data_IF_970706921516
#
_entry.id   IF_970706921516
#
_cell.length_a   1.000
_cell.length_b   1.000
_cell.length_c   1.000
_cell.angle_alpha   90.00
_cell.angle_beta   90.00
_cell.angle_gamma   90.00
#
_symmetry.space_group_name_H-M   'P 1'
#
loop_
_entity.id
_entity.type
_entity.pdbx_description
1 polymer ?
#
# COMPACT_ATOMS: atom_id res chain seq x y z
N UNK A 1 18.18 0.85 2.41
CA UNK A 1 16.93 0.41 1.90
C UNK A 1 16.31 -0.82 2.22
N UNK A 2 15.02 -1.12 2.62
CA UNK A 2 14.43 -2.66 2.85
C UNK A 2 13.34 -2.33 1.98
N UNK A 3 12.95 -3.80 0.85
CA UNK A 3 12.17 -3.90 -0.13
C UNK A 3 11.67 -5.28 -0.35
N UNK A 4 10.93 -5.70 -0.72
CA UNK A 4 9.92 -6.99 -1.19
C UNK A 4 10.53 -6.91 -2.94
N UNK A 5 11.56 -7.27 -2.96
CA UNK A 5 11.75 -7.72 -4.87
C UNK A 5 11.36 -8.60 -5.03
N UNK A 6 11.27 -9.99 -4.19
CA UNK A 6 10.93 -11.48 -4.58
C UNK A 6 9.90 -11.24 -3.65
N UNK A 7 9.27 -12.15 -4.40
CA UNK A 7 8.27 -13.11 -2.97
C UNK A 7 6.79 -11.94 -3.80
N UNK A 8 5.74 -11.89 -2.39
CA UNK A 8 4.23 -11.43 -2.57
C UNK A 8 4.71 -9.93 -2.44
N UNK A 9 4.00 -8.96 -3.21
CA UNK A 9 3.98 -7.54 -3.29
C UNK A 9 5.34 -7.02 -4.14
N UNK A 10 6.02 -7.97 -4.55
CA UNK A 10 7.46 -7.54 -5.30
C UNK A 10 7.48 -6.11 -6.26
N UNK A 11 6.08 -6.45 -6.92
CA UNK A 11 5.61 -5.10 -7.75
C UNK A 11 6.19 -3.19 -7.00
N UNK A 12 5.39 -3.62 -6.02
CA UNK A 12 5.63 -2.55 -5.66
C UNK A 12 7.54 -2.09 -5.08
N UNK A 13 7.68 -3.03 -4.64
CA UNK A 13 9.44 -3.07 -3.82
C UNK A 13 10.61 -2.80 -5.50
N UNK A 14 10.09 -3.26 -6.09
CA UNK A 14 10.80 -3.13 -7.60
C UNK A 14 10.30 -1.66 -8.17
N UNK A 15 9.54 -1.21 -8.02
CA UNK A 15 9.06 0.12 -8.63
C UNK A 15 9.49 1.20 -7.36
N UNK A 16 9.47 1.22 -6.61
CA UNK A 16 10.37 1.79 -5.07
C UNK A 16 12.04 2.15 -5.03
N UNK A 17 12.68 0.54 -5.97
CA UNK A 17 14.06 0.64 -5.88
C UNK A 17 14.06 1.86 -7.27
N UNK A 18 13.30 1.53 -8.32
CA UNK A 18 13.54 2.25 -9.71
C UNK A 18 13.38 4.25 -9.22
N UNK A 19 12.23 4.45 -8.07
CA UNK A 19 11.84 5.60 -7.85
C UNK A 19 12.72 6.26 -6.86
N UNK A 20 13.58 5.22 -6.41
CA UNK A 20 14.88 6.42 -5.62
C UNK A 20 15.93 6.23 -6.25
N UNK A 21 16.42 5.47 -6.83
CA UNK A 21 17.37 5.73 -8.58
C UNK A 21 17.54 6.80 -8.94
N UNK A 22 15.75 7.41 -9.55
CA UNK A 22 15.67 8.00 -9.95
C UNK A 22 15.69 9.76 -9.09
N UNK A 23 15.03 9.75 -8.07
CA UNK A 23 15.66 10.52 -7.06
C UNK A 23 17.20 11.04 -7.02
N UNK A 24 17.85 9.84 -6.91
CA UNK A 24 19.26 9.79 -6.70
C UNK A 24 19.94 10.90 -7.83
N UNK A 25 19.42 10.16 -8.94
CA UNK A 25 20.29 11.12 -10.64
C UNK A 25 20.14 12.46 -10.22
N UNK A 26 18.38 12.47 -9.98
CA UNK A 26 17.64 13.91 -10.14
C UNK A 26 18.46 14.88 -8.98
N UNK A 27 18.73 14.56 -7.71
CA UNK A 27 19.45 15.23 -6.65
C UNK A 27 21.34 15.27 -6.85
N UNK A 28 21.49 14.00 -7.54
CA UNK A 28 23.28 14.24 -7.95
C UNK A 28 23.50 15.36 -9.11
N UNK A 29 22.52 15.69 -10.06
CA UNK A 29 22.41 16.46 -11.26
C UNK A 29 22.05 18.05 -10.23
N UNK A 30 21.07 18.23 -9.71
CA UNK A 30 21.11 19.79 -8.24
C UNK A 30 22.24 19.77 -7.80
N UNK A 31 22.64 18.89 -7.31
CA UNK A 31 24.43 19.13 -6.39
C UNK A 31 25.23 19.76 -7.74
N UNK A 32 24.97 18.71 -8.60
CA UNK A 32 26.24 19.38 -9.70
C UNK A 32 26.38 20.82 -10.30
N UNK A 33 24.67 20.98 -10.53
CA UNK A 33 24.28 22.25 -10.52
C UNK A 33 25.09 23.97 -10.02
N UNK A 34 24.55 23.24 -8.52
CA UNK A 34 24.71 24.27 -7.07
C UNK A 34 26.08 24.14 -6.73
N UNK A 35 27.29 23.53 -7.18
CA UNK A 35 28.56 23.29 -6.81
C UNK A 35 28.49 22.69 -5.16
N UNK A 36 27.31 22.14 -4.97
CA UNK A 36 27.64 21.45 -3.86
C UNK A 36 26.28 20.45 -3.49
N UNK A 37 25.91 19.53 -2.20
CA UNK A 37 25.65 19.00 -2.09
C UNK A 37 25.67 17.59 -1.16
N UNK A 38 24.33 16.68 -0.83
CA UNK A 38 24.72 15.20 -0.52
C UNK A 38 25.09 14.22 -1.81
N UNK A 39 25.21 13.35 -1.76
CA UNK A 39 25.48 12.04 -2.21
C UNK A 39 25.14 10.94 -1.54
N UNK A 40 24.22 10.06 -2.12
CA UNK A 40 23.37 9.15 -1.68
C UNK A 40 23.94 8.00 -1.96
N UNK A 41 24.11 6.40 -0.98
CA UNK A 41 24.46 5.86 -1.37
C UNK A 41 23.56 4.77 -1.17
N UNK A 42 23.06 3.72 -1.59
CA UNK A 42 21.40 2.88 -2.03
C UNK A 42 22.85 1.55 -1.41
N UNK A 43 21.92 0.90 -0.16
CA UNK A 43 22.08 -0.31 0.41
C UNK A 43 20.80 -1.11 0.51
N UNK A 44 20.32 -1.92 -0.78
CA UNK A 44 19.10 -2.72 -0.90
C UNK A 44 19.20 -4.07 -0.73
N UNK A 45 18.34 -3.98 0.39
CA UNK A 45 18.24 -5.46 1.13
C UNK A 45 16.71 -5.84 0.19
N UNK A 46 16.66 -7.15 -0.28
CA UNK A 46 15.50 -7.94 -0.43
C UNK A 46 14.95 -8.64 0.70
N UNK A 47 13.83 -8.23 0.76
CA UNK A 47 12.99 -8.84 2.59
C UNK A 47 12.08 -9.66 2.43
N UNK A 48 11.72 -10.13 1.03
CA UNK A 48 11.03 -11.00 0.44
C UNK A 48 9.26 -10.87 1.11
N UNK A 49 9.14 -9.72 1.78
CA UNK A 49 7.75 -9.68 2.53
C UNK A 49 7.75 -10.53 3.53
N UNK A 50 8.90 -10.99 4.52
CA UNK A 50 9.07 -11.55 5.35
C UNK A 50 9.71 -10.61 6.63
N UNK A 51 9.12 -10.61 7.93
CA UNK A 51 9.21 -9.47 9.07
C UNK A 51 10.56 -9.77 9.57
N UNK A 52 11.46 -11.58 9.35
CA UNK A 52 12.45 -11.42 9.82
C UNK A 52 13.83 -11.27 9.43
N UNK A 53 13.95 -11.26 8.06
CA UNK A 53 14.64 -11.01 7.16
C UNK A 53 14.67 -9.61 7.29
N UNK A 54 13.55 -9.11 7.00
CA UNK A 54 13.52 -7.38 7.10
C UNK A 54 14.21 -6.63 8.77
N UNK A 55 14.26 -7.80 9.70
CA UNK A 55 14.81 -7.70 10.84
C UNK A 55 16.24 -7.48 10.83
N UNK A 56 16.31 -8.71 10.08
CA UNK A 56 18.03 -8.97 9.68
C UNK A 56 18.70 -8.44 8.69
N UNK A 57 17.82 -7.44 8.05
CA UNK A 57 18.76 -6.68 7.61
C UNK A 57 18.91 -5.29 7.72
N UNK A 58 17.72 -4.94 8.44
CA UNK A 58 17.81 -3.51 9.35
C UNK A 58 19.14 -3.72 10.56
N UNK A 59 19.44 -4.65 10.82
CA UNK A 59 20.61 -4.95 12.09
C UNK A 59 21.97 -5.42 10.85
N UNK A 60 21.61 -5.70 9.66
CA UNK A 60 23.73 -5.76 9.02
C UNK A 60 23.51 -4.18 8.90
N UNK A 61 22.68 -3.49 7.88
CA UNK A 61 22.20 -1.99 7.99
C UNK A 61 23.09 -1.21 8.98
N UNK A 62 22.73 -0.94 10.02
CA UNK A 62 23.33 -0.19 11.68
C UNK A 62 25.02 -0.61 11.88
N UNK A 63 25.06 -1.82 11.53
CA UNK A 63 26.73 -2.47 11.82
C UNK A 63 27.19 -1.83 10.74
N UNK A 64 26.80 -1.29 9.54
CA UNK A 64 27.34 -0.75 8.68
C UNK A 64 27.81 1.06 8.67
N UNK A 65 26.68 1.35 9.34
CA UNK A 65 26.45 2.82 9.91
C UNK A 65 25.34 3.68 9.68
N UNK A 66 24.80 2.82 8.48
CA UNK A 66 23.06 3.43 8.02
C UNK A 66 21.91 3.40 9.07
N UNK A 67 21.67 5.38 8.98
CA UNK A 67 21.09 5.54 10.12
C UNK A 67 19.67 6.17 9.45
N UNK A 68 19.36 5.94 7.92
CA UNK A 68 18.26 6.36 7.49
C UNK A 68 17.87 5.21 6.45
N UNK A 69 16.50 4.32 6.71
CA UNK A 69 16.12 3.77 6.09
C UNK A 69 14.83 4.18 5.55
N UNK A 70 14.76 3.66 3.78
CA UNK A 70 13.69 4.19 3.31
C UNK A 70 12.73 2.51 3.18
N UNK A 71 11.85 2.25 3.69
CA UNK A 71 10.96 0.90 3.33
C UNK A 71 11.28 0.32 4.66
N UNK A 72 10.70 -0.85 5.11
CA UNK A 72 10.09 -1.56 4.32
C UNK A 72 8.60 -1.76 4.25
N UNK A 73 7.78 -2.17 2.90
CA UNK A 73 6.77 -1.68 2.89
C UNK A 73 5.52 -2.00 3.65
N UNK A 74 5.66 -3.28 4.17
CA UNK A 74 4.40 -3.34 4.48
C UNK A 74 4.36 -3.42 6.17
N UNK A 75 3.50 -3.48 6.96
CA UNK A 75 3.30 -2.91 8.15
C UNK A 75 3.79 -4.44 9.23
N UNK A 76 3.82 -5.52 8.85
CA UNK A 76 4.35 -6.72 9.47
C UNK A 76 5.70 -6.48 9.71
N UNK A 77 6.38 -6.03 8.72
CA UNK A 77 8.16 -5.30 8.65
C UNK A 77 8.27 -4.71 9.65
N UNK A 78 7.20 -3.36 9.05
CA UNK A 78 7.67 -2.27 10.21
C UNK A 78 7.54 -2.65 11.55
N UNK A 79 6.54 -3.30 12.00
CA UNK A 79 5.74 -3.50 13.28
C UNK A 79 7.40 -4.80 13.61
N UNK A 80 8.14 -5.54 12.93
CA UNK A 80 9.12 -6.12 13.76
C UNK A 80 10.16 -5.23 13.54
N UNK A 81 10.50 -4.41 12.49
CA UNK A 81 11.79 -3.55 12.66
C UNK A 81 11.83 -2.56 14.10
N UNK A 82 10.85 -2.27 13.89
CA UNK A 82 10.07 -0.70 14.89
C UNK A 82 10.94 -0.45 16.55
N UNK A 83 10.87 -1.66 16.82
CA UNK A 83 12.19 -2.34 18.61
C UNK A 83 13.21 -1.80 17.94
N UNK A 84 13.66 -2.39 16.87
CA UNK A 84 15.28 -2.12 16.67
C UNK A 84 15.90 -0.71 16.20
N UNK A 85 14.53 -0.30 15.68
CA UNK A 85 14.98 1.44 15.22
C UNK A 85 14.87 2.33 15.63
N UNK A 86 13.86 2.15 16.67
CA UNK A 86 13.69 3.41 18.38
C UNK A 86 15.00 2.79 19.09
N UNK A 87 15.24 2.23 19.17
CA UNK A 87 16.44 1.85 20.20
C UNK A 87 17.79 2.23 19.75
N UNK A 88 17.93 1.98 18.06
CA UNK A 88 19.30 2.33 17.53
C UNK A 88 19.56 3.23 17.13
N UNK A 89 18.40 4.59 17.19
CA UNK A 89 18.08 6.01 16.41
C UNK A 89 18.21 5.83 15.03
N UNK A 90 17.36 4.88 14.40
CA UNK A 90 17.17 4.80 13.01
C UNK A 90 16.02 5.45 12.88
N UNK A 91 15.82 6.08 11.91
CA UNK A 91 14.99 6.90 10.91
C UNK A 91 14.26 5.91 9.96
N UNK A 92 13.02 5.43 9.94
CA UNK A 92 12.32 4.64 8.92
C UNK A 92 11.75 5.02 8.66
N UNK A 93 11.42 5.44 6.82
CA UNK A 93 10.33 6.24 6.38
C UNK A 93 9.87 4.82 5.29
N UNK A 94 8.36 4.20 5.11
CA UNK A 94 7.71 3.40 5.04
C UNK A 94 6.81 4.22 3.76
N UNK A 95 6.80 3.59 2.61
CA UNK A 95 5.96 4.10 1.81
C UNK A 95 4.89 3.55 1.84
N UNK A 96 4.54 2.35 2.09
CA UNK A 96 3.46 1.41 1.87
C UNK A 96 2.83 0.81 3.17
N UNK A 97 3.51 1.20 4.73
CA UNK A 97 2.63 0.50 5.49
C UNK A 97 1.74 1.39 6.25
N UNK A 98 0.42 0.68 5.97
CA UNK A 98 -0.48 1.36 6.34
C UNK A 98 -1.42 1.62 7.41
N UNK A 99 -1.11 0.39 8.46
CA UNK A 99 -1.69 -0.28 9.62
C UNK A 99 -2.19 0.91 10.82
N UNK A 100 -3.22 1.24 11.16
CA UNK A 100 -3.59 2.06 11.80
C UNK A 100 -2.87 1.89 13.48
N UNK A 101 -2.71 0.54 13.75
CA UNK A 101 -1.67 0.27 14.87
C UNK A 101 -0.38 0.85 14.59
N UNK A 102 0.22 1.14 14.01
CA UNK A 102 1.47 1.29 14.08
C UNK A 102 1.70 3.19 13.98
N UNK A 103 0.58 3.70 13.83
CA UNK A 103 0.15 5.62 14.57
C UNK A 103 0.55 5.87 15.69
N UNK A 104 2.22 5.77 16.11
CA UNK A 104 2.68 5.88 17.42
C UNK A 104 2.94 7.02 17.64
N UNK A 105 3.04 8.20 18.16
CA UNK A 105 3.77 9.55 18.19
C UNK A 105 5.22 9.35 18.88
N UNK A 106 5.67 9.82 18.46
CA UNK A 106 7.27 10.19 19.00
C UNK A 106 8.32 8.65 18.55
N UNK A 107 7.53 6.98 17.56
CA UNK A 107 8.51 6.51 17.30
C UNK A 107 9.75 7.25 16.34
N UNK A 108 10.45 6.04 15.49
CA UNK A 108 11.08 6.93 14.52
C UNK A 108 10.96 6.32 13.22
N UNK A 109 9.73 5.92 13.23
CA UNK A 109 8.84 5.43 12.08
C UNK A 109 8.51 6.71 11.55
N UNK A 110 8.30 6.86 9.79
CA UNK A 110 7.25 7.63 9.47
C UNK A 110 6.56 6.92 8.05
N UNK A 111 5.65 7.22 7.99
CA UNK A 111 4.70 6.40 6.88
C UNK A 111 4.39 7.95 5.68
N UNK A 112 4.64 7.78 5.06
CA UNK A 112 4.63 8.25 3.54
C UNK A 112 3.35 7.87 2.63
N UNK A 113 2.46 7.33 3.33
CA UNK A 113 1.23 7.39 2.72
C UNK A 113 0.25 7.35 3.79
N UNK A 114 -1.34 7.04 3.36
CA UNK A 114 -2.14 7.43 4.60
C UNK A 114 -2.37 5.76 4.84
N UNK A 115 -2.85 5.84 6.32
CA UNK A 115 -3.69 4.88 6.81
C UNK A 115 -4.79 4.46 6.86
N UNK A 116 -4.91 3.03 7.19
CA UNK A 116 -5.87 2.03 6.99
C UNK A 116 -7.55 2.46 6.99
N UNK A 117 -7.58 3.38 7.88
CA UNK A 117 -8.50 4.44 8.65
C UNK A 117 -9.11 5.29 7.13
N UNK A 118 -8.38 6.01 6.63
CA UNK A 118 -8.32 6.79 5.33
C UNK A 118 -8.88 5.64 4.33
N UNK A 119 -8.41 4.88 4.13
CA UNK A 119 -8.32 3.96 2.85
C UNK A 119 -10.17 2.78 2.97
N UNK A 120 -10.21 2.88 4.34
CA UNK A 120 -11.56 1.85 5.11
C UNK A 120 -12.64 3.00 4.53
N UNK A 121 -12.70 4.29 4.49
CA UNK A 121 -13.16 5.41 4.40
C UNK A 121 -13.57 5.45 2.64
N UNK A 122 -12.48 5.01 1.85
CA UNK A 122 -12.73 5.06 0.26
C UNK A 122 -13.57 4.06 -0.23
N UNK A 123 -13.02 2.77 0.22
CA UNK A 123 -13.83 1.43 -0.32
C UNK A 123 -15.07 0.98 0.53
N UNK A 124 -15.38 1.43 1.40
CA UNK A 124 -16.88 1.60 2.40
C UNK A 124 -17.72 2.55 1.34
N UNK A 125 -17.06 3.96 1.04
CA UNK A 125 -18.06 4.91 0.49
C UNK A 125 -18.32 4.27 -1.05
N UNK A 126 -17.13 3.70 -1.33
CA UNK A 126 -17.39 2.84 -2.98
C UNK A 126 -19.01 1.48 -3.06
N UNK A 127 -18.94 0.68 -1.96
CA UNK A 127 -19.29 -0.14 -1.63
C UNK A 127 -21.26 0.37 -0.84
N UNK A 128 -21.03 1.43 -0.35
CA UNK A 128 -21.93 1.40 -0.10
C UNK A 128 -22.99 2.36 -1.45
N UNK A 129 -21.92 2.93 -2.52
CA UNK A 129 -22.60 3.92 -3.65
C UNK A 129 -23.21 2.53 -4.54
N UNK A 130 -22.50 1.50 -4.68
CA UNK A 130 -23.09 0.36 -5.42
C UNK A 130 -23.66 -0.60 -4.46
N UNK A 131 -24.68 0.20 -3.73
CA UNK A 131 -25.74 -0.71 -3.19
C UNK A 131 -25.38 -1.74 -2.33
N UNK A 132 -24.20 -1.94 -1.81
CA UNK A 132 -23.71 -3.24 -0.46
C UNK A 132 -24.03 -2.67 0.76
N UNK A 133 -25.21 -3.64 1.71
CA UNK A 133 -25.18 -3.69 2.75
C UNK A 133 -24.66 -5.08 3.72
N UNK A 134 -23.85 -5.32 3.09
CA UNK A 134 -23.55 -6.72 4.14
C UNK A 134 -22.26 -7.48 2.96
N UNK A 135 -21.09 -7.35 4.08
CA UNK A 135 -19.87 -8.15 3.43
C UNK A 135 -19.17 -9.30 4.48
N UNK A 136 -18.96 -10.01 3.81
CA UNK A 136 -18.46 -11.21 4.19
C UNK A 136 -15.92 -11.16 3.87
N UNK A 137 -15.98 -10.98 5.25
CA UNK A 137 -14.34 -10.81 5.01
C UNK A 137 -13.74 -11.51 4.84
N UNK A 138 -12.49 -11.62 3.77
CA UNK A 138 -11.92 -12.52 3.58
C UNK A 138 -10.33 -12.17 3.97
N UNK A 139 -9.52 -12.52 4.50
CA UNK A 139 -8.16 -11.64 4.76
C UNK A 139 -7.11 -12.41 5.46
N UNK A 140 -5.93 -12.16 4.92
CA UNK A 140 -4.47 -12.42 5.07
C UNK A 140 -3.72 -11.90 6.82
N UNK A 141 -3.66 -13.10 7.89
CA UNK A 141 -3.60 -12.70 9.03
C UNK A 141 -2.15 -12.30 9.48
N UNK A 142 -2.05 -10.83 9.16
CA UNK A 142 -0.95 -9.92 9.09
C UNK A 142 -0.72 -8.71 9.71
N UNK A 143 0.30 -8.22 10.04
CA UNK A 143 -0.47 -6.25 10.92
C UNK A 143 -1.43 -6.05 9.79
N UNK A 144 -0.72 -5.60 8.47
CA UNK A 144 -1.28 -4.57 7.69
C UNK A 144 -2.61 -5.16 7.54
N UNK A 145 -3.52 -6.06 6.99
CA UNK A 145 -3.90 -6.91 6.58
C UNK A 145 -4.98 -7.01 7.25
N UNK A 146 -4.92 -7.12 9.05
CA UNK A 146 -5.49 -7.06 9.80
C UNK A 146 -5.98 -5.95 10.25
N UNK A 147 -4.97 -4.96 10.22
CA UNK A 147 -5.49 -3.14 10.49
C UNK A 147 -6.90 -2.70 9.25
N UNK A 148 -6.65 -2.58 7.97
CA UNK A 148 -7.31 -3.09 7.43
C UNK A 148 -8.68 -3.83 7.39
N UNK A 149 -8.83 -5.07 7.58
CA UNK A 149 -10.33 -5.39 7.99
C UNK A 149 -10.60 -4.96 9.11
N UNK A 150 -9.69 -4.20 9.97
CA UNK A 150 -10.63 -3.67 11.15
C UNK A 150 -11.25 -2.63 11.11
N UNK A 151 -10.28 -1.56 10.29
CA UNK A 151 -10.78 -0.73 9.54
C UNK A 151 -12.16 -0.54 9.45
N UNK A 152 -11.82 -1.38 7.85
CA UNK A 152 -13.35 -1.55 6.84
C UNK A 152 -14.40 -2.07 7.80
N UNK A 153 -14.45 -3.10 8.70
CA UNK A 153 -15.30 -3.34 9.35
C UNK A 153 -16.03 -2.59 10.34
N UNK A 154 -15.55 -1.41 11.02
CA UNK A 154 -15.77 -0.27 11.84
C UNK A 154 -16.69 0.76 10.96
N UNK A 155 -15.76 1.07 10.08
CA UNK A 155 -16.58 1.84 8.81
C UNK A 155 -17.78 1.54 8.24
N UNK A 156 -17.54 0.45 7.83
CA UNK A 156 -19.04 -0.23 7.06
C UNK A 156 -20.04 -0.50 8.42
N UNK A 157 -20.08 -1.05 9.34
CA UNK A 157 -20.91 -0.74 9.93
C UNK A 157 -20.89 0.19 10.92
N UNK A 158 -20.71 1.74 11.43
CA UNK A 158 -21.16 2.79 11.36
C UNK A 158 -22.22 3.49 10.49
N UNK A 159 -21.82 3.12 9.60
CA UNK A 159 -23.11 3.05 8.38
C UNK A 159 -24.22 2.06 8.28
N UNK A 160 -24.17 1.40 9.13
CA UNK A 160 -25.32 0.20 9.22
C UNK A 160 -25.29 -1.12 8.83
N UNK A 161 -24.00 -1.03 8.13
CA UNK A 161 -24.01 -2.40 7.16
C UNK A 161 -23.76 -3.85 8.52
N UNK A 162 -24.07 -4.64 7.50
CA UNK A 162 -23.60 -6.20 8.37
C UNK A 162 -22.48 -6.85 7.92
N UNK A 163 -21.46 -6.80 9.07
CA UNK A 163 -20.36 -7.31 8.82
C UNK A 163 -20.25 -8.66 9.11
N UNK A 164 -20.40 -10.05 8.80
CA UNK A 164 -20.36 -11.34 8.77
C UNK A 164 -18.92 -11.98 8.97
N UNK A 165 -18.53 -12.93 10.10
CA UNK A 165 -17.24 -12.84 10.50
C UNK A 165 -16.52 -13.17 9.55
N UNK A 166 -16.11 -13.56 8.25
CA UNK A 166 -15.72 -13.95 7.38
C UNK A 166 -14.45 -14.95 7.61
N UNK A 167 -13.30 -15.01 7.20
CA UNK A 167 -12.27 -16.06 6.99
C UNK A 167 -11.06 -15.46 7.06
N UNK A 168 -9.88 -15.77 8.23
CA UNK A 168 -8.91 -15.17 8.11
C UNK A 168 -7.85 -16.25 7.79
N UNK A 169 -6.45 -16.47 6.85
CA UNK A 169 -6.15 -17.23 6.43
C UNK A 169 -4.42 -16.56 7.13
N UNK A 170 -3.27 -17.67 7.14
CA UNK A 170 -2.12 -17.30 7.15
C UNK A 170 -1.26 -17.15 6.41
N UNK A 171 -0.41 -15.93 6.19
CA UNK A 171 0.44 -16.07 5.12
C UNK A 171 1.04 -16.75 4.06
N UNK A 172 1.25 -18.28 4.93
CA UNK A 172 1.72 -19.55 4.22
C UNK A 172 0.74 -19.98 3.81
N UNK A 173 -0.68 -19.92 3.87
CA UNK A 173 -1.55 -20.66 2.90
C UNK A 173 -1.37 -20.59 1.50
N UNK A 174 -1.33 -21.93 0.90
CA UNK A 174 -1.51 -21.87 -0.66
C UNK A 174 -2.32 -23.09 -1.23
N UNK A 175 -3.49 -23.26 -0.47
CA UNK A 175 -4.79 -23.71 -0.42
C UNK A 175 -6.13 -23.07 -0.10
N UNK A 176 -6.78 -22.64 -0.83
CA UNK A 176 -8.09 -21.40 -0.26
C UNK A 176 -9.31 -22.65 -0.38
N UNK A 177 -9.48 -23.64 -0.84
CA UNK A 177 -10.80 -24.16 -0.65
C UNK A 177 -11.59 -24.00 0.78
N UNK A 178 -10.61 -24.16 1.98
CA UNK A 178 -11.70 -24.16 3.41
C UNK A 178 -12.38 -22.65 3.41
N UNK A 179 -10.78 -21.58 3.13
CA UNK A 179 -11.51 -19.88 3.21
C UNK A 179 -12.43 -19.80 2.45
N UNK A 180 -12.76 -20.03 1.08
CA UNK A 180 -13.43 -19.88 0.09
C UNK A 180 -14.44 -20.80 0.36
N UNK A 181 -15.06 -21.51 0.99
CA UNK A 181 -16.08 -22.74 1.25
C UNK A 181 -16.62 -22.00 2.18
N UNK A 182 -16.25 -21.50 3.23
CA UNK A 182 -16.21 -20.71 4.46
C UNK A 182 -17.03 -19.63 4.33
N UNK A 183 -16.41 -18.99 3.14
CA UNK A 183 -16.86 -17.49 2.18
C UNK A 183 -18.09 -17.56 2.07
N UNK A 184 -18.83 -18.59 1.18
CA UNK A 184 -19.36 -19.02 0.50
C UNK A 184 -20.87 -19.42 1.30
N UNK A 185 -20.33 -20.18 2.38
CA UNK A 185 -21.68 -20.69 3.80
C UNK A 185 -22.18 -19.60 3.90
N UNK A 186 -21.08 -18.44 4.24
CA UNK A 186 -22.01 -17.15 5.29
C UNK A 186 -22.28 -16.46 4.20
N UNK A 187 -22.71 -16.32 2.68
CA UNK A 187 -23.41 -15.78 2.02
C UNK A 187 -24.67 -16.31 1.62
N UNK A 188 -24.22 -17.68 1.51
CA UNK A 188 -25.66 -18.48 1.16
C UNK A 188 -26.23 -18.48 2.83
N UNK A 189 -25.89 -18.14 4.23
CA UNK A 189 -26.68 -17.62 4.93
C UNK A 189 -27.35 -16.44 5.26
N UNK A 190 -26.90 -15.65 5.09
CA UNK A 190 -27.20 -14.21 4.78
C UNK A 190 -28.45 -13.93 3.35
N UNK A 191 -28.81 -14.85 2.54
CA UNK A 191 -29.34 -15.06 1.13
C UNK A 191 -30.35 -16.00 2.40
N UNK A 192 -30.38 -16.97 2.99
CA UNK A 192 -31.24 -17.52 3.30
C UNK A 192 -31.88 -17.09 4.64
N UNK A 193 -31.21 -16.13 5.02
CA UNK A 193 -32.04 -14.73 6.04
C UNK A 193 -32.62 -13.51 5.85
N UNK A 194 -32.60 -13.69 4.61
CA UNK A 194 -33.29 -12.64 3.45
C UNK A 194 -33.04 -12.06 3.18
N UNK A 195 -31.52 -11.82 3.01
CA UNK A 195 -30.44 -10.26 2.41
C UNK A 195 -30.61 -10.66 1.46
N UNK A 196 -31.00 -9.15 0.43
CA UNK A 196 -31.03 -9.42 -1.37
C UNK A 196 -29.42 -9.88 -1.65
N UNK A 197 -29.23 -10.86 -1.97
CA UNK A 197 -28.10 -10.89 -2.70
C UNK A 197 -27.14 -9.89 -3.07
N UNK A 198 -28.16 -8.87 -4.37
CA UNK A 198 -27.19 -8.27 -5.17
C UNK A 198 -26.93 -6.77 -3.80
N UNK A 199 -26.82 -6.87 -2.30
CA UNK A 199 -26.02 -6.46 -2.21
C UNK A 199 -25.25 -7.08 -0.91
N UNK A 200 -25.00 -8.15 -1.05
CA UNK A 200 -24.06 -8.64 -0.44
C UNK A 200 -22.33 -8.83 -1.32
N UNK A 201 -21.42 -8.36 -0.83
CA UNK A 201 -19.85 -8.86 -1.20
C UNK A 201 -18.88 -9.16 -0.26
N UNK A 202 -18.00 -9.57 -1.15
CA UNK A 202 -17.00 -10.27 -0.40
C UNK A 202 -15.92 -8.99 -0.40
N UNK A 203 -15.44 -8.78 0.89
CA UNK A 203 -14.19 -7.95 0.94
C UNK A 203 -12.97 -8.61 1.62
N UNK A 204 -11.94 -8.28 0.51
CA UNK A 204 -10.37 -9.30 0.54
C UNK A 204 -9.36 -8.22 0.52
N UNK A 205 -8.72 -8.38 1.70
CA UNK A 205 -7.49 -7.68 2.24
C UNK A 205 -6.50 -9.13 1.63
N UNK A 206 -5.47 -8.59 1.21
CA UNK A 206 -4.68 -9.71 0.60
C UNK A 206 -3.06 -8.81 -0.73
N UNK A 207 -2.31 -9.76 -0.84
CA UNK A 207 -1.85 -9.53 -1.75
C UNK A 207 -1.62 -10.47 -2.77
N UNK A 208 -0.68 -10.91 -3.59
CA UNK A 208 0.05 -11.54 -4.65
C UNK A 208 -0.91 -12.68 -4.61
N UNK A 209 -1.27 -13.56 -3.88
CA UNK A 209 -2.35 -14.71 -3.59
C UNK A 209 -3.22 -14.66 -3.51
N UNK A 210 -4.11 -13.24 -3.89
CA UNK A 210 -5.37 -13.03 -4.65
C UNK A 210 -5.27 -13.85 -5.94
N UNK A 211 -4.49 -14.34 -6.52
CA UNK A 211 -4.61 -15.42 -8.00
C UNK A 211 -5.08 -16.51 -7.50
N UNK A 212 -4.31 -17.24 -6.56
CA UNK A 212 -4.84 -18.40 -5.69
C UNK A 212 -6.49 -18.10 -5.26
N UNK A 213 -6.77 -17.20 -4.23
CA UNK A 213 -8.05 -16.87 -3.75
C UNK A 213 -9.22 -17.47 -4.64
N UNK A 214 -8.94 -16.73 -5.85
CA UNK A 214 -9.18 -16.62 -7.50
C UNK A 214 -9.76 -18.02 -8.10
N UNK A 215 -8.55 -18.72 -8.03
CA UNK A 215 -8.60 -20.24 -8.92
C UNK A 215 -9.49 -20.81 -7.72
N UNK A 216 -9.33 -20.56 -6.37
CA UNK A 216 -10.46 -21.65 -5.41
C UNK A 216 -12.15 -20.92 -5.28
N UNK A 217 -11.93 -19.70 -5.72
CA UNK A 217 -13.45 -18.94 -5.90
C UNK A 217 -14.56 -19.66 -6.97
N UNK A 218 -13.56 -19.26 -8.27
CA UNK A 218 -14.12 -19.82 -9.89
C UNK A 218 -14.76 -20.94 -9.85
N UNK A 219 -15.18 -21.97 -9.47
CA UNK A 219 -15.61 -23.18 -8.86
C UNK A 219 -17.34 -23.05 -8.69
N UNK A 220 -16.91 -21.86 -7.69
CA UNK A 220 -18.49 -21.75 -7.20
C UNK A 220 -19.18 -20.51 -7.29
N UNK A 221 -20.47 -21.00 -7.44
CA UNK A 221 -21.17 -20.33 -8.49
C UNK A 221 -22.07 -19.39 -7.17
N UNK A 222 -21.84 -19.13 -5.87
CA UNK A 222 -22.43 -18.75 -5.20
C UNK A 222 -20.94 -17.27 -4.99
N UNK A 223 -20.11 -17.56 -5.18
CA UNK A 223 -18.59 -16.63 -5.05
C UNK A 223 -18.65 -15.97 -6.50
N UNK A 224 -18.96 -16.90 -7.36
CA UNK A 224 -19.21 -16.36 -8.93
C UNK A 224 -20.06 -15.11 -9.33
N UNK A 225 -21.16 -15.21 -8.66
CA UNK A 225 -22.12 -14.42 -8.03
C UNK A 225 -22.13 -13.49 -7.38
N UNK A 226 -21.23 -13.54 -6.84
CA UNK A 226 -20.82 -12.27 -5.78
C UNK A 226 -19.78 -11.13 -5.93
N UNK A 227 -20.41 -9.86 -6.00
CA UNK A 227 -19.43 -8.46 -6.13
C UNK A 227 -18.06 -9.16 -4.84
N UNK A 228 -17.09 -8.58 -5.29
CA UNK A 228 -15.99 -8.32 -4.64
C UNK A 228 -15.39 -7.34 -4.58
N UNK A 229 -14.81 -6.43 -3.65
CA UNK A 229 -13.79 -5.67 -3.48
C UNK A 229 -12.63 -6.01 -2.54
N UNK A 230 -11.58 -5.19 -2.94
CA UNK A 230 -10.18 -5.55 -2.67
C UNK A 230 -9.85 -4.32 -1.63
N UNK A 231 -8.04 -4.30 -1.50
CA UNK A 231 -7.09 -3.37 -0.83
C UNK A 231 -6.22 -2.90 -2.02
N UNK A 232 -5.52 -2.14 -1.21
CA UNK A 232 -4.44 -1.66 -1.73
C UNK A 232 -3.09 -2.53 -2.28
N UNK A 233 -3.17 -3.34 -1.26
CA UNK A 233 -2.10 -5.05 -1.52
C UNK A 233 -2.27 -5.25 -2.36
N UNK A 234 -3.38 -5.16 -3.44
CA UNK A 234 -3.31 -6.20 -4.43
C UNK A 234 -3.31 -5.00 -5.94
N UNK A 235 -3.78 -3.81 -5.93
CA UNK A 235 -4.33 -2.91 -7.05
C UNK A 235 -3.01 -2.39 -7.30
N UNK A 236 -2.67 -2.75 -8.79
CA UNK A 236 -1.21 -2.23 -9.75
C UNK A 236 -0.57 -3.74 -9.54
N UNK A 237 -0.68 -4.71 -8.62
CA UNK A 237 -0.11 -5.78 -8.94
C UNK A 237 0.05 -6.50 -10.73
N UNK A 238 1.29 -6.54 -10.62
CA UNK A 238 1.87 -7.45 -12.37
C UNK A 238 1.06 -8.45 -12.16
N UNK A 239 0.92 -9.61 -10.92
CA UNK A 239 0.60 -10.87 -10.73
C UNK A 239 -0.73 -11.15 -11.08
N UNK A 240 -1.59 -10.42 -10.65
CA UNK A 240 -2.95 -10.41 -11.03
C UNK A 240 -3.72 -10.77 -12.73
N UNK A 241 -3.20 -9.43 -13.50
CA UNK A 241 -3.92 -9.32 -14.98
C UNK A 241 -2.82 -10.31 -15.58
N UNK A 242 -1.41 -10.74 -15.64
CA UNK A 242 -0.86 -11.79 -15.74
C UNK A 242 -1.80 -13.50 -16.02
N UNK A 243 -2.35 -13.75 -14.69
CA UNK A 243 -2.76 -14.91 -14.39
C UNK A 243 -4.24 -14.43 -15.64
N UNK A 244 -4.69 -15.06 -16.30
CA UNK A 244 -5.67 -14.89 -17.28
C UNK A 244 -7.04 -15.76 -16.42
N UNK A 245 -7.07 -16.60 -15.77
CA UNK A 245 -8.35 -17.40 -14.79
C UNK A 245 -8.56 -16.21 -13.78
N UNK A 246 -7.99 -15.63 -13.00
CA UNK A 246 -8.28 -15.22 -11.91
C UNK A 246 -8.56 -13.23 -11.75
N UNK A 247 -7.53 -13.12 -13.11
CA UNK A 247 -7.93 -11.79 -13.93
C UNK A 247 -9.46 -11.88 -14.81
N UNK A 248 -10.00 -12.98 -15.08
CA UNK A 248 -11.14 -13.17 -15.85
C UNK A 248 -12.02 -12.85 -14.49
N UNK A 249 -12.23 -14.28 -13.61
CA UNK A 249 -13.12 -13.91 -12.60
C UNK A 249 -12.28 -12.65 -11.66
N UNK A 250 -12.08 -11.65 -11.81
CA UNK A 250 -11.73 -10.26 -11.26
C UNK A 250 -12.34 -9.05 -12.24
N UNK A 251 -12.58 -9.16 -13.52
CA UNK A 251 -13.60 -8.93 -14.12
C UNK A 251 -15.05 -9.30 -14.15
N UNK A 252 -15.09 -10.52 -13.83
CA UNK A 252 -16.15 -11.04 -13.78
C UNK A 252 -17.38 -10.25 -12.44
N UNK A 253 -16.81 -10.50 -11.30
CA UNK A 253 -16.56 -10.58 -10.04
C UNK A 253 -16.81 -8.76 -9.78
N UNK A 254 -16.67 -8.07 -10.70
CA UNK A 254 -16.02 -6.35 -10.37
C UNK A 254 -15.53 -6.15 -9.25
N UNK A 255 -14.17 -6.32 -9.44
CA UNK A 255 -13.02 -5.99 -8.43
C UNK A 255 -12.59 -4.82 -8.41
N UNK A 256 -12.68 -3.94 -7.68
CA UNK A 256 -12.20 -2.77 -7.88
C UNK A 256 -10.97 -2.49 -5.83
N UNK A 257 -10.09 -2.11 -6.42
CA UNK A 257 -9.22 -1.83 -5.56
C UNK A 257 -8.73 -0.32 -5.13
N UNK A 258 -9.18 -0.50 -3.85
CA UNK A 258 -8.40 1.69 -3.74
C UNK A 258 -7.03 1.54 -3.52
N UNK A 259 -6.08 2.54 -3.63
CA UNK A 259 -4.93 2.82 -3.41
C UNK A 259 -4.57 4.03 -3.23
N UNK A 260 -3.74 4.25 -2.47
CA UNK A 260 -3.10 5.33 -2.47
C UNK A 260 -3.19 6.75 -4.06
N UNK A 261 -4.09 7.44 -3.98
CA UNK A 261 -4.13 8.08 -4.93
C UNK A 261 -3.02 9.46 -5.04
N UNK A 262 -2.96 9.71 -6.81
CA UNK A 262 -2.27 10.91 -7.86
C UNK A 262 -2.71 11.51 -7.80
N UNK A 263 -2.65 13.16 -7.63
CA UNK A 263 -3.78 14.57 -7.90
C UNK A 263 -3.44 14.21 -9.04
N UNK A 264 -4.47 14.57 -9.72
CA UNK A 264 -4.28 14.74 -11.22
C UNK A 264 -4.11 16.25 -11.61
N UNK A 265 -3.65 17.23 -11.08
CA UNK A 265 -3.52 18.92 -10.81
C UNK A 265 -2.00 18.67 -10.82
N UNK A 266 -1.37 17.75 -10.32
CA UNK A 266 0.22 17.22 -10.26
C UNK A 266 0.39 16.97 -11.25
N UNK A 267 -0.20 16.41 -12.44
CA UNK A 267 0.21 15.19 -13.30
C UNK A 267 1.58 15.42 -14.24
N UNK A 268 1.44 16.13 -14.29
CA UNK A 268 2.75 16.93 -15.16
C UNK A 268 3.80 17.03 -14.58
N UNK A 269 3.93 16.77 -13.30
CA UNK A 269 5.50 16.58 -12.25
C UNK A 269 4.96 15.26 -12.12
N UNK A 270 4.19 14.42 -11.62
CA UNK A 270 4.45 12.84 -10.98
C UNK A 270 4.34 11.79 -12.49
N UNK A 271 3.62 12.24 -13.94
CA UNK A 271 4.16 11.74 -14.83
C UNK A 271 4.87 11.12 -15.41
N UNK A 272 6.51 11.98 -15.56
CA UNK A 272 7.29 11.75 -15.84
C UNK A 272 8.33 11.03 -15.17
N UNK A 273 8.32 10.70 -13.95
CA UNK A 273 8.48 10.06 -12.91
C UNK A 273 8.22 8.56 -12.99
N UNK A 274 6.91 8.19 -13.40
CA UNK A 274 6.24 7.02 -13.04
C UNK A 274 6.32 6.61 -14.39
N UNK A 275 6.65 7.10 -15.61
CA UNK A 275 7.01 6.79 -17.16
C UNK A 275 8.77 6.38 -17.04
N UNK A 276 9.45 7.44 -16.53
CA UNK A 276 11.05 6.78 -16.18
C UNK A 276 10.50 5.48 -15.09
N UNK A 277 9.94 5.24 -14.15
CA UNK A 277 9.50 3.90 -13.39
C UNK A 277 9.45 2.68 -14.06
N UNK A 278 8.86 2.94 -14.56
CA UNK A 278 7.47 2.09 -15.60
C UNK A 278 8.85 1.39 -17.04
N UNK A 279 9.75 2.51 -17.36
CA UNK A 279 10.32 2.32 -18.18
C UNK A 279 11.59 1.12 -17.86
N UNK A 280 12.06 1.59 -16.66
CA UNK A 280 12.95 0.29 -16.18
C UNK A 280 12.50 -1.01 -15.42
N UNK A 281 10.96 -1.27 -14.76
CA UNK A 281 10.87 -2.26 -14.38
C UNK A 281 9.80 -3.04 -15.07
N UNK A 282 9.06 -2.50 -16.18
CA UNK A 282 8.17 -2.92 -17.15
C UNK A 282 7.04 -3.09 -16.22
N UNK A 283 6.34 -2.54 -15.16
CA UNK A 283 5.73 -2.31 -14.03
C UNK A 283 4.78 -1.04 -14.19
N UNK A 284 3.89 -0.99 -14.45
CA UNK A 284 3.50 0.24 -13.92
C UNK A 284 3.34 1.01 -12.49
N UNK A 285 3.82 1.91 -11.66
CA UNK A 285 3.74 2.49 -10.41
C UNK A 285 2.70 2.86 -10.41
N UNK A 286 2.68 2.96 -8.58
CA UNK A 286 1.85 3.47 -8.24
C UNK A 286 2.30 5.10 -6.76
N UNK A 287 1.41 5.36 -6.08
CA UNK A 287 1.69 6.59 -5.53
C UNK A 287 2.92 5.61 -4.39
N UNK A 288 2.79 4.82 -4.23
CA UNK A 288 3.62 4.48 -2.85
C UNK A 288 5.04 4.67 -3.43
N UNK A 289 5.32 3.97 -4.47
CA UNK A 289 6.71 3.97 -5.40
C UNK A 289 6.87 5.70 -5.53
N UNK A 290 6.19 6.00 -5.91
CA UNK A 290 6.02 7.46 -5.53
C UNK A 290 6.59 8.54 -4.73
N UNK A 291 6.01 8.27 -3.88
CA UNK A 291 6.42 8.59 -2.34
C UNK A 291 7.43 8.22 -1.57
N UNK A 292 8.55 7.21 -1.87
CA UNK A 292 9.70 7.13 -1.56
C UNK A 292 10.63 8.15 -2.69
N UNK A 293 10.34 8.06 -3.69
CA UNK A 293 11.14 9.33 -4.06
C UNK A 293 11.03 10.74 -3.61
N UNK A 294 9.96 11.13 -3.34
CA UNK A 294 9.30 12.22 -2.40
C UNK A 294 10.39 12.08 -1.16
N UNK A 295 10.29 11.17 -0.84
CA UNK A 295 10.95 10.99 0.95
C UNK A 295 12.39 11.30 0.75
N UNK A 296 13.11 10.98 -0.03
CA UNK A 296 14.33 10.96 -0.43
C UNK A 296 15.21 12.72 -0.77
N UNK A 297 14.00 13.37 -1.14
CA UNK A 297 14.17 15.12 -1.45
C UNK A 297 13.98 15.29 0.30
N UNK A 298 12.85 15.10 0.80
CA UNK A 298 12.89 15.72 2.13
C UNK A 298 13.93 15.05 3.24
N UNK A 299 14.28 13.64 2.94
CA UNK A 299 15.39 13.15 3.82
C UNK A 299 16.97 14.19 3.44
N UNK A 300 17.10 14.87 2.15
CA UNK A 300 18.34 15.49 1.82
C UNK A 300 18.01 17.09 2.20
N UNK A 301 16.95 17.39 2.16
CA UNK A 301 16.52 18.95 2.87
C UNK A 301 16.65 18.96 4.04
N UNK A 302 16.30 17.90 4.75
CA UNK A 302 16.78 17.46 6.22
C UNK A 302 18.08 17.66 6.73
N UNK A 303 18.93 16.95 6.06
CA UNK A 303 20.25 16.78 5.75
C UNK A 303 21.15 18.45 5.82
N UNK A 304 20.41 19.31 4.92
CA UNK A 304 21.11 20.53 4.58
C UNK A 304 20.61 21.29 5.43
N UNK A 305 19.57 20.98 6.49
CA UNK A 305 18.73 21.82 7.56
C UNK A 305 20.00 21.92 8.89
N UNK A 306 20.50 20.33 9.58
CA UNK A 306 20.96 20.13 10.12
C UNK A 306 22.65 19.89 9.92
N UNK A 307 23.23 19.79 8.47
CA UNK A 307 24.24 19.41 8.08
C UNK A 307 25.32 17.99 8.33
N UNK A 308 24.58 17.34 9.32
CA UNK A 308 25.08 15.94 9.39
C UNK A 308 23.77 14.82 10.54
N UNK A 309 24.33 13.87 10.88
CA UNK A 309 23.55 12.87 11.51
C UNK A 309 24.20 12.48 13.23
N UNK A 310 24.87 13.31 13.47
CA UNK A 310 25.45 13.00 14.65
C UNK A 310 24.46 13.82 15.93
N UNK A 311 23.76 14.42 15.66
CA UNK A 311 22.80 14.77 16.68
C UNK A 311 21.19 14.16 15.78
N UNK A 312 21.15 12.69 16.36
CA UNK A 312 19.91 12.19 15.43
C UNK A 312 18.44 12.93 16.03
N UNK A 313 18.25 13.38 16.90
CA UNK A 313 17.06 14.38 17.72
C UNK A 313 16.81 15.30 16.78
N UNK A 314 17.91 16.24 16.23
CA UNK A 314 18.20 17.38 15.70
C UNK A 314 17.66 16.66 14.60
N UNK A 315 18.17 15.78 13.56
CA UNK A 315 18.04 15.39 12.05
C UNK A 315 16.38 14.86 12.31
N UNK A 316 15.92 13.76 13.49
CA UNK A 316 14.43 13.70 13.25
C UNK A 316 13.74 14.93 13.44
N UNK A 317 13.67 16.04 13.88
CA UNK A 317 13.01 17.52 14.41
C UNK A 317 13.15 18.08 12.92
N UNK A 318 14.53 18.03 12.22
CA UNK A 318 14.69 18.61 10.89
C UNK A 318 13.53 17.92 9.46
N UNK A 319 13.74 16.92 9.95
CA UNK A 319 13.26 15.52 8.67
C UNK A 319 11.82 16.06 8.72
N UNK A 320 11.17 15.99 10.13
CA UNK A 320 9.52 16.30 10.13
C UNK A 320 9.34 17.56 9.94
N UNK A 321 9.84 18.64 10.47
CA UNK A 321 9.66 20.07 9.77
C UNK A 321 9.87 20.39 8.12
N UNK A 322 10.36 19.71 7.48
CA UNK A 322 11.25 19.64 6.29
C UNK A 322 9.31 18.70 5.38
N UNK A 323 9.38 17.67 6.03
CA UNK A 323 8.42 16.74 5.78
C UNK A 323 6.92 17.67 5.72
N UNK A 324 6.83 18.56 6.34
CA UNK A 324 5.70 19.51 6.43
C UNK A 324 5.69 20.67 5.81
N UNK A 325 6.66 20.91 5.20
CA UNK A 325 7.16 22.49 4.37
C UNK A 325 6.96 21.51 2.95
N UNK A 326 7.65 20.07 2.63
CA UNK A 326 7.82 19.71 1.28
C UNK A 326 6.19 19.73 0.50
N UNK A 327 6.17 19.99 -1.01
CA UNK A 327 5.51 19.63 -1.62
C UNK A 327 5.95 18.78 -2.91
N UNK A 328 5.80 17.70 -2.85
CA UNK A 328 6.09 16.72 -4.16
C UNK A 328 5.67 16.54 -5.30
N UNK A 329 5.68 15.34 -5.90
CA UNK A 329 5.24 14.82 -7.26
C UNK A 329 3.99 14.26 -6.48
N UNK A 330 3.96 13.53 -5.19
CA UNK A 330 2.79 13.39 -4.84
C UNK A 330 2.14 14.47 -4.32
N UNK A 331 2.54 15.36 -3.87
CA UNK A 331 1.67 17.02 -3.36
C UNK A 331 2.22 16.83 -2.08
N UNK A 332 1.45 17.27 -1.09
CA UNK A 332 1.77 17.52 0.32
C UNK A 332 2.66 15.99 1.33
N UNK A 333 3.62 16.29 1.20
CA UNK A 333 3.95 15.31 2.39
C UNK A 333 4.09 15.49 3.69
N UNK A 334 3.38 16.36 4.12
CA UNK A 334 3.05 16.73 5.33
C UNK A 334 2.68 15.94 6.44
N UNK A 335 3.08 15.63 7.87
CA UNK A 335 2.81 14.46 8.60
C UNK A 335 2.07 15.07 9.75
N UNK A 336 1.29 14.00 10.27
CA UNK A 336 0.78 14.02 11.48
C UNK A 336 1.39 13.80 12.61
N UNK A 337 0.65 13.86 14.07
CA UNK A 337 1.44 13.55 15.20
C UNK A 337 1.81 12.56 15.09
N UNK A 338 1.36 11.34 14.63
CA UNK A 338 1.81 9.86 14.65
C UNK A 338 3.37 9.75 13.87
N UNK A 339 3.45 10.66 13.26
CA UNK A 339 4.23 10.81 11.52
C UNK A 339 3.87 10.16 10.37
N UNK A 340 2.41 10.07 10.27
CA UNK A 340 1.97 9.39 9.10
C UNK A 340 1.21 10.71 8.07
N UNK A 341 1.45 9.99 6.91
CA UNK A 341 1.39 11.69 6.17
C UNK A 341 -0.52 12.00 5.92
N UNK A 342 -0.74 12.60 6.01
CA UNK A 342 -2.00 13.76 6.23
C UNK A 342 -2.80 13.85 4.76
N UNK A 343 -2.41 14.06 4.11
CA UNK A 343 -3.05 13.61 2.45
C UNK A 343 -3.57 11.96 2.08
N UNK A 344 -4.70 12.47 1.85
CA UNK A 344 -5.30 10.73 2.12
C UNK A 344 -6.55 10.66 1.11
N UNK A 345 -6.18 11.28 -0.23
CA UNK A 345 -6.72 10.55 -1.91
C UNK A 345 -6.33 9.40 -2.53
N UNK A 346 -7.50 8.85 -2.90
CA UNK A 346 -7.48 7.56 -3.12
C UNK A 346 -7.74 6.94 -4.67
N UNK A 347 -7.39 6.59 -5.32
CA UNK A 347 -7.97 5.56 -6.48
C UNK A 347 -8.40 4.71 -6.72
N UNK A 348 -9.59 4.58 -7.20
CA UNK A 348 -9.74 2.94 -7.48
C UNK A 348 -9.28 2.40 -8.78
N UNK A 349 -8.91 1.40 -9.16
CA UNK A 349 -8.53 0.49 -10.10
C UNK A 349 -9.22 -0.82 -9.97
N UNK A 350 -9.48 -1.08 -11.49
CA UNK A 350 -9.72 -2.64 -11.59
C UNK A 350 -9.35 -3.60 -12.65
N UNK A 351 -9.32 -4.77 -12.36
CA UNK A 351 -8.91 -5.29 -14.13
C UNK A 351 -9.73 -5.42 -14.64
N UNK A 352 -9.39 -4.97 -16.21
CA UNK A 352 -9.84 -5.27 -17.41
C UNK A 352 -9.33 -5.66 -19.11
N UNK A 353 -10.84 -6.12 -19.46
CA UNK A 353 -9.83 -6.95 -20.62
C UNK A 353 -9.22 -5.56 -21.93
N UNK A 354 -7.69 -5.78 -21.76
CA UNK A 354 -7.04 -4.67 -22.87
C UNK A 354 -6.05 -5.56 -23.53
N UNK A 355 -5.91 -4.94 -24.80
CA UNK A 355 -5.16 -5.70 -25.96
C UNK A 355 -4.78 -7.02 -26.49
N UNK A 356 -5.85 -7.55 -25.80
CA UNK A 356 -5.81 -8.88 -26.22
C UNK A 356 -5.50 -9.83 -24.78
N UNK A 357 -5.54 -8.92 -23.24
CA UNK A 357 -5.09 -9.92 -22.17
C UNK A 357 -6.19 -9.33 -21.12
N UNK A 358 -5.26 -8.61 -20.08
CA UNK A 358 -5.78 -7.88 -18.83
C UNK A 358 -4.97 -7.03 -18.91
N UNK A 359 -5.52 -6.01 -18.12
CA UNK A 359 -4.86 -4.53 -17.38
C UNK A 359 -5.57 -4.34 -16.40
N UNK A 360 -5.18 -3.32 -15.41
CA UNK A 360 -5.66 -2.51 -14.57
C UNK A 360 -5.85 -0.93 -15.46
N UNK A 361 -7.42 -0.57 -15.08
CA UNK A 361 -7.82 0.53 -15.28
C UNK A 361 -8.08 1.27 -13.88
N UNK A 362 -8.11 2.28 -14.08
CA UNK A 362 -8.37 3.29 -12.93
C UNK A 362 -9.68 3.99 -13.47
N UNK A 363 -10.68 3.57 -12.38
CA UNK A 363 -12.08 3.13 -12.78
C UNK A 363 -12.69 4.87 -11.92
N UNK A 364 -12.01 5.39 -10.81
CA UNK A 364 -12.69 6.18 -10.55
C UNK A 364 -11.65 6.46 -9.20
N UNK A 365 -12.08 7.95 -8.51
CA UNK A 365 -10.93 8.92 -7.08
C UNK A 365 -12.32 8.61 -6.24
N UNK A 366 -11.21 8.71 -4.88
CA UNK A 366 -11.96 9.57 -3.14
C UNK A 366 -11.04 10.60 -3.05
N UNK A 367 -11.41 11.54 -2.95
CA UNK A 367 -10.90 12.59 -2.74
C UNK A 367 -11.40 13.58 -1.85
N UNK A 368 -10.99 13.82 -0.87
CA UNK A 368 -11.40 14.86 0.29
C UNK A 368 -13.36 14.46 0.66
N UNK A 369 -13.23 13.22 1.01
CA UNK A 369 -14.52 12.64 1.08
C UNK A 369 -15.47 12.71 -0.25
N UNK A 370 -14.70 13.23 -1.40
CA UNK A 370 -15.85 12.80 -2.37
C UNK A 370 -15.30 11.59 -3.94
N UNK A 371 -16.43 10.91 -3.79
CA UNK A 371 -16.03 9.73 -4.82
C UNK A 371 -16.78 10.34 -6.27
N UNK A 372 -15.78 9.89 -7.30
CA UNK A 372 -16.02 10.21 -8.76
C UNK A 372 -15.36 9.22 -9.51
N UNK A 373 -16.76 8.58 -9.84
CA UNK A 373 -16.34 7.54 -11.54
C UNK A 373 -16.11 7.64 -12.70
N UNK A 374 -15.38 6.94 -13.34
CA UNK A 374 -15.20 7.75 -14.13
C UNK A 374 -16.03 6.51 -15.77
#
# INVERSE_FOLDING_TARGET
MLASLTGSWSSLGQNTVAALQIAEEHLEAEAISQHGGYRFHFFVRDTQLDPSQALAAIQDLDRRGVKIIVGPQSSAEVAMIKPYADAHNILVISQGSTASSLAIAGDNIFRFCPNDTREAEAIVALMWNDGIRAIVPLWRNDTGNNGLHDSVQAAFQLQGGIVEAGYRYEPTTSDFSVATASVASQIENLIGGGTDPSTIAVYLAAFDEVVGVFHSAQGNTTLSNTAWYGSDGVALSAVLPADSAAAAFAVNADYPNPIFGLDDALQNEWQPIADAIEARTGITPDAFALSAYDALFVVQRALEAVGDLRNFANFKAAFVNEANAYQGVTGSTALDSAGDRLNSDFDFWAVRPQGGGYGWVRIGTYNNGILTLF
#
